data_IF_083223942415
#
_entry.id   IF_083223942415
#
_cell.length_a   1.000
_cell.length_b   1.000
_cell.length_c   1.000
_cell.angle_alpha   90.00
_cell.angle_beta   90.00
_cell.angle_gamma   90.00
#
_symmetry.space_group_name_H-M   'P 1'
#
loop_
_entity.id
_entity.type
_entity.pdbx_description
1 polymer ?
#
# COMPACT_ATOMS: atom_id res chain seq x y z
N UNK A 1 6.66 19.95 -6.23
CA UNK A 1 8.01 18.89 -7.12
C UNK A 1 8.89 18.13 -5.41
N UNK A 2 9.08 17.41 -5.54
CA UNK A 2 9.66 16.25 -5.34
C UNK A 2 10.58 16.28 -6.10
N UNK A 3 11.93 15.95 -5.94
CA UNK A 3 13.33 16.47 -6.60
C UNK A 3 13.45 15.08 -8.12
N UNK A 4 12.01 14.24 -8.49
CA UNK A 4 12.48 13.61 -9.51
C UNK A 4 11.25 13.69 -10.60
N UNK A 5 11.20 15.35 -10.79
CA UNK A 5 10.23 15.25 -11.86
C UNK A 5 11.38 16.56 -12.97
N UNK A 6 12.07 15.93 -13.45
CA UNK A 6 13.07 16.55 -14.33
C UNK A 6 13.15 16.36 -15.92
N UNK A 7 12.74 17.00 -17.02
CA UNK A 7 13.03 16.67 -18.50
C UNK A 7 12.66 15.74 -19.08
N UNK A 8 11.85 15.41 -19.98
CA UNK A 8 11.88 15.48 -21.51
C UNK A 8 10.75 15.52 -22.68
N UNK A 9 10.83 17.07 -22.73
CA UNK A 9 9.94 17.42 -23.60
C UNK A 9 11.23 17.59 -25.09
N UNK A 10 11.00 16.62 -25.83
CA UNK A 10 11.60 16.93 -27.21
C UNK A 10 10.81 16.33 -28.07
N UNK A 11 9.89 16.79 -29.29
CA UNK A 11 9.24 15.98 -30.29
C UNK A 11 9.59 14.76 -30.77
N UNK A 12 9.02 14.08 -31.15
CA UNK A 12 8.80 13.19 -32.80
C UNK A 12 7.86 12.20 -32.75
N UNK A 13 6.79 12.27 -33.37
CA UNK A 13 5.57 11.66 -34.25
C UNK A 13 6.05 10.04 -34.07
N UNK A 14 5.62 9.28 -33.26
CA UNK A 14 4.83 7.86 -33.69
C UNK A 14 4.03 7.12 -33.17
N UNK A 15 2.46 6.81 -33.83
CA UNK A 15 1.66 6.39 -33.42
C UNK A 15 1.89 4.83 -32.60
N UNK A 16 0.33 4.96 -31.35
CA UNK A 16 0.30 3.76 -30.85
C UNK A 16 1.61 3.45 -29.95
N UNK A 17 1.61 3.85 -28.71
CA UNK A 17 1.56 3.02 -27.58
C UNK A 17 1.15 4.03 -26.46
N UNK A 18 0.19 3.25 -25.52
CA UNK A 18 -0.34 4.17 -24.39
C UNK A 18 0.83 4.52 -23.44
N UNK A 19 0.43 5.58 -22.53
CA UNK A 19 1.26 5.77 -21.80
C UNK A 19 1.55 4.79 -20.89
N UNK A 20 2.20 3.86 -20.37
CA UNK A 20 2.67 2.72 -19.39
C UNK A 20 3.51 3.51 -18.79
N UNK A 21 3.13 4.72 -18.16
CA UNK A 21 3.78 4.96 -16.84
C UNK A 21 4.05 3.86 -16.21
N UNK A 22 4.65 2.67 -16.25
CA UNK A 22 5.03 1.89 -15.03
C UNK A 22 5.87 2.25 -13.82
N UNK A 23 5.42 3.59 -12.87
CA UNK A 23 6.34 3.42 -11.92
C UNK A 23 5.76 1.84 -11.00
N UNK A 24 6.96 1.11 -11.25
CA UNK A 24 7.11 -0.35 -10.89
C UNK A 24 7.44 0.11 -9.25
N UNK A 25 6.00 0.35 -8.46
CA UNK A 25 5.77 0.11 -7.51
C UNK A 25 6.75 -1.09 -7.08
N UNK A 26 7.23 -1.98 -6.62
CA UNK A 26 8.13 -2.87 -5.88
C UNK A 26 8.07 -2.08 -4.51
N UNK A 27 7.38 -3.38 -3.95
CA UNK A 27 7.24 -2.56 -2.50
C UNK A 27 8.93 -3.45 -2.14
N UNK A 28 9.72 -2.88 -0.90
CA UNK A 28 10.48 -3.84 -0.32
C UNK A 28 10.09 -5.23 -0.22
N UNK A 29 11.14 -5.95 0.14
CA UNK A 29 10.36 -7.28 0.46
C UNK A 29 10.69 -7.37 1.04
N UNK A 30 9.68 -7.66 2.60
CA UNK A 30 10.05 -7.60 4.12
C UNK A 30 9.72 -6.24 4.77
N UNK A 31 8.59 -5.27 4.13
CA UNK A 31 8.20 -4.35 4.82
C UNK A 31 7.16 -5.04 5.92
N UNK A 32 6.42 -5.78 5.65
CA UNK A 32 5.68 -6.75 6.20
C UNK A 32 6.21 -7.25 7.84
N UNK A 33 7.08 -7.38 7.78
CA UNK A 33 8.43 -7.62 8.56
C UNK A 33 8.24 -6.63 9.47
N UNK A 34 8.33 -5.20 9.72
CA UNK A 34 7.90 -4.01 10.41
C UNK A 34 6.64 -3.79 10.79
N UNK A 35 5.63 -4.34 10.22
CA UNK A 35 4.57 -4.36 10.74
C UNK A 35 4.18 -5.37 12.11
N UNK A 36 4.74 -7.01 11.56
CA UNK A 36 5.47 -7.89 12.81
C UNK A 36 6.21 -7.73 13.32
N UNK A 37 6.76 -6.29 13.50
CA UNK A 37 7.97 -6.31 14.57
C UNK A 37 6.98 -5.97 15.92
N UNK A 38 8.26 -6.61 17.19
CA UNK A 38 7.42 -6.52 18.56
C UNK A 38 7.21 -5.14 19.09
N UNK A 39 8.25 -4.02 17.88
CA UNK A 39 8.27 -2.12 18.40
C UNK A 39 7.28 -1.94 18.07
N UNK A 40 6.47 -1.58 18.92
CA UNK A 40 5.34 -0.54 18.99
C UNK A 40 5.21 0.51 17.52
N UNK A 41 6.63 1.82 17.51
CA UNK A 41 6.67 2.59 16.88
C UNK A 41 7.08 1.85 15.16
N UNK A 42 7.89 0.91 14.97
CA UNK A 42 8.29 0.19 14.10
C UNK A 42 6.47 -0.22 13.29
N UNK A 43 5.85 -0.81 14.38
CA UNK A 43 4.69 -1.83 13.64
C UNK A 43 3.69 -0.38 13.34
N UNK A 44 3.78 0.71 14.24
CA UNK A 44 2.77 1.91 13.31
C UNK A 44 3.03 2.64 12.33
N UNK A 45 4.71 2.76 12.37
CA UNK A 45 5.45 3.03 11.07
C UNK A 45 4.84 2.06 9.76
N UNK A 46 4.90 0.63 9.79
CA UNK A 46 4.47 -0.50 9.20
C UNK A 46 2.95 -0.34 8.76
N UNK A 47 2.13 0.35 9.44
CA UNK A 47 0.92 0.40 9.32
C UNK A 47 0.13 1.74 8.86
N UNK A 48 1.23 2.78 9.23
CA UNK A 48 1.14 3.83 8.24
C UNK A 48 1.65 3.73 6.85
N UNK A 49 2.72 2.96 6.47
CA UNK A 49 3.50 2.55 5.14
C UNK A 49 2.35 1.93 4.27
N UNK A 50 1.60 1.02 4.63
CA UNK A 50 0.44 0.52 4.04
C UNK A 50 -0.74 1.25 3.74
N UNK A 51 -0.65 2.57 4.54
CA UNK A 51 -1.66 3.27 4.49
C UNK A 51 -1.53 4.18 2.65
N UNK A 52 -0.28 4.39 3.03
CA UNK A 52 0.35 5.05 1.70
C UNK A 52 0.48 3.96 0.77
N UNK A 53 0.47 3.17 0.65
CA UNK A 53 0.53 1.95 -0.54
C UNK A 53 -0.87 1.82 -1.25
N UNK A 54 -1.54 1.69 -0.16
CA UNK A 54 -3.28 2.08 -0.59
C UNK A 54 -3.91 3.08 -1.14
N UNK A 55 -3.30 4.34 -0.81
CA UNK A 55 -4.12 5.45 -1.22
C UNK A 55 -2.89 5.96 -2.16
N UNK A 56 -1.47 5.35 -2.27
CA UNK A 56 -0.91 5.92 -3.84
C UNK A 56 -1.00 5.42 -4.63
N UNK A 57 -1.47 4.14 -5.04
CA UNK A 57 -1.57 3.15 -6.00
C UNK A 57 -2.95 3.05 -6.98
N UNK A 58 -2.54 3.98 -8.38
CA UNK A 58 -3.87 4.09 -8.91
C UNK A 58 -4.36 2.76 -9.87
N UNK A 59 -5.93 2.71 -10.07
CA UNK A 59 -6.57 1.91 -10.47
C UNK A 59 -6.51 0.18 -9.78
N UNK A 60 -6.44 1.00 -7.84
CA UNK A 60 -6.98 -0.15 -6.96
C UNK A 60 -5.96 -1.36 -6.64
N UNK A 61 -5.07 -1.02 -7.71
CA UNK A 61 -3.73 -2.00 -7.55
C UNK A 61 -2.88 -2.89 -5.93
N UNK A 62 -3.26 -1.32 -5.73
CA UNK A 62 -2.41 -1.21 -3.51
C UNK A 62 -3.31 -2.81 -2.88
N UNK A 63 -4.74 -2.46 -2.95
CA UNK A 63 -4.82 -3.77 -2.19
C UNK A 63 -4.12 -4.81 -2.48
N UNK A 64 -4.48 -5.19 -4.00
CA UNK A 64 -4.10 -6.68 -4.19
C UNK A 64 -2.13 -6.90 -4.25
N UNK A 65 -1.46 -5.89 -4.40
CA UNK A 65 0.20 -5.77 -3.63
C UNK A 65 -0.38 -5.91 -2.40
N UNK A 66 -1.07 -5.65 -1.48
CA UNK A 66 -0.68 -5.97 0.04
C UNK A 66 -1.11 -7.35 0.27
N UNK A 67 -2.28 -7.62 -0.46
CA UNK A 67 -3.13 -8.89 -0.26
C UNK A 67 -1.64 -10.19 -0.10
N UNK A 68 -0.95 -9.95 -1.64
CA UNK A 68 0.35 -10.63 -2.16
C UNK A 68 1.47 -10.70 -1.32
N UNK A 69 1.55 -10.26 -0.61
CA UNK A 69 2.75 -9.67 0.57
C UNK A 69 2.05 -9.97 2.56
N UNK A 70 1.05 -11.04 2.07
CA UNK A 70 0.16 -11.31 3.70
C UNK A 70 -0.51 -10.13 4.30
N UNK A 71 -0.33 -8.72 4.15
CA UNK A 71 -0.32 -7.76 4.77
C UNK A 71 -1.56 -7.34 5.14
N UNK A 72 -2.74 -8.17 4.71
CA UNK A 72 -4.03 -8.60 5.43
C UNK A 72 -4.15 -9.36 6.79
N UNK A 73 -3.04 -10.51 6.57
CA UNK A 73 -2.93 -11.30 7.96
C UNK A 73 -2.06 -10.56 9.17
N UNK A 74 -0.85 -10.04 8.18
CA UNK A 74 -0.55 -8.18 9.22
C UNK A 74 -1.06 -7.68 10.14
N UNK A 75 -2.12 -6.96 9.49
CA UNK A 75 -3.04 -5.93 10.00
C UNK A 75 -4.09 -6.69 11.07
N UNK A 76 -4.62 -7.78 10.60
CA UNK A 76 -5.50 -8.41 11.24
C UNK A 76 -4.88 -9.07 12.99
N UNK A 77 -3.81 -9.36 13.03
CA UNK A 77 -3.25 -9.38 14.00
C UNK A 77 -3.40 -8.18 15.15
N UNK A 78 -3.34 -7.33 14.79
CA UNK A 78 -3.75 -5.58 15.32
C UNK A 78 -5.25 -5.77 16.22
N UNK A 79 -6.14 -6.29 15.90
CA UNK A 79 -7.66 -6.19 16.09
C UNK A 79 -7.64 -6.55 17.74
N UNK A 80 -6.84 -7.64 18.11
CA UNK A 80 -6.99 -7.24 19.69
C UNK A 80 -5.63 -6.94 20.25
N UNK A 81 -4.78 -6.23 19.50
CA UNK A 81 -3.54 -5.61 20.00
C UNK A 81 -3.84 -4.87 21.88
N UNK A 82 -3.39 -5.08 22.70
CA UNK A 82 -3.31 -3.97 24.27
C UNK A 82 -3.15 -2.63 23.34
N UNK A 83 -2.03 -2.35 22.32
CA UNK A 83 -2.05 -0.47 22.35
C UNK A 83 -3.18 -0.63 21.00
N UNK A 84 -4.24 0.68 22.19
CA UNK A 84 -5.32 1.28 21.45
C UNK A 84 -5.04 1.80 20.01
N UNK A 85 -4.24 2.33 19.80
CA UNK A 85 -3.82 3.32 19.08
C UNK A 85 -3.39 1.99 17.51
N UNK A 86 -2.53 1.57 17.59
CA UNK A 86 -2.54 0.10 16.44
C UNK A 86 -3.46 -0.28 15.93
N UNK A 87 -4.14 -0.96 16.94
CA UNK A 87 -5.92 -1.36 16.87
C UNK A 87 -6.68 -0.42 15.94
N UNK A 88 -7.12 0.45 16.25
CA UNK A 88 -7.85 1.41 15.73
C UNK A 88 -7.18 1.96 13.90
N UNK A 89 -5.98 2.06 13.96
CA UNK A 89 -5.35 2.12 12.70
C UNK A 89 -5.48 0.87 11.78
N UNK A 90 -5.03 -0.29 12.37
CA UNK A 90 -5.00 -1.83 11.66
C UNK A 90 -6.93 -1.48 11.31
N UNK A 91 -7.70 -1.48 12.39
CA UNK A 91 -9.26 -1.89 11.87
C UNK A 91 -9.44 -0.94 11.10
N UNK A 92 -9.19 0.63 11.18
CA UNK A 92 -9.87 1.18 10.04
C UNK A 92 -8.89 1.41 8.68
N UNK A 93 -7.76 0.37 8.43
CA UNK A 93 -7.29 0.35 6.90
C UNK A 93 -8.21 -1.34 6.61
N UNK A 94 -7.92 -1.98 7.49
CA UNK A 94 -8.95 -3.04 7.10
C UNK A 94 -10.48 -2.89 6.71
N UNK A 95 -11.52 -2.04 7.30
CA UNK A 95 -12.54 -2.27 6.95
C UNK A 95 -12.45 -0.92 5.89
N UNK A 96 -11.63 -0.06 5.74
CA UNK A 96 -11.65 0.52 4.15
C UNK A 96 -11.73 -0.11 3.03
N UNK A 97 -10.93 -0.42 2.81
CA UNK A 97 -9.68 -1.15 1.90
C UNK A 97 -9.97 -3.12 1.81
N UNK A 98 -10.64 -3.45 2.72
CA UNK A 98 -10.61 -4.59 2.55
C UNK A 98 -12.20 -5.37 3.64
N UNK A 99 -12.84 -4.30 3.31
CA UNK A 99 -14.03 -4.42 4.09
C UNK A 99 -15.25 -5.14 3.35
N UNK A 100 -16.69 -5.55 3.89
CA UNK A 100 -17.68 -6.27 2.66
C UNK A 100 -17.57 -5.93 1.94
N UNK A 101 -17.43 -5.01 0.81
CA UNK A 101 -17.13 -4.57 -1.16
C UNK A 101 -15.93 -5.48 -1.55
N UNK A 102 -14.66 -5.31 -1.01
CA UNK A 102 -13.42 -6.13 -1.51
C UNK A 102 -13.69 -7.71 -2.26
N UNK A 103 -13.48 -6.98 -3.23
CA UNK A 103 -13.37 -8.65 -4.07
C UNK A 103 -15.01 -8.97 -4.67
N UNK A 104 -16.02 -8.49 -4.65
CA UNK A 104 -17.40 -8.46 -4.96
C UNK A 104 -17.29 -8.07 -6.53
N UNK A 105 -16.53 -7.63 -7.00
CA UNK A 105 -16.65 -7.10 -8.29
C UNK A 105 -15.09 -7.61 -9.07
N UNK A 106 -14.53 -8.87 -8.82
CA UNK A 106 -13.62 -9.61 -9.40
C UNK A 106 -14.05 -10.88 -10.15
#
# INVERSE_FOLDING_TARGET
MCRICRRRKRKTEDNSRALSLHCQWRLPPGFIDLVRSPDIEAARLGLQFIELVLRGMPNGEGPKLVEGEDGIDAMERFQFHENEELRVIANSLADKYFGEDYGINE
#
